data_IF_990832271058
#
_entry.id   IF_990832271058
#
_cell.length_a   1.000
_cell.length_b   1.000
_cell.length_c   1.000
_cell.angle_alpha   90.00
_cell.angle_beta   90.00
_cell.angle_gamma   90.00
#
_symmetry.space_group_name_H-M   'P 1'
#
loop_
_entity.id
_entity.type
_entity.pdbx_description
1 polymer ?
#
# COMPACT_ATOMS: atom_id res chain seq x y z
N UNK A 1 21.50 -2.86 -7.37
CA UNK A 1 20.76 -2.59 -8.02
C UNK A 1 19.49 -2.49 -7.71
N UNK A 2 18.52 -1.83 -6.95
CA UNK A 2 17.12 -2.40 -6.62
C UNK A 2 16.17 -1.40 -7.19
N UNK A 3 15.25 -1.94 -8.03
CA UNK A 3 13.85 -1.27 -8.59
C UNK A 3 12.80 -1.90 -8.28
N UNK A 4 11.81 -0.92 -8.36
CA UNK A 4 10.44 -1.02 -6.93
C UNK A 4 9.51 -0.78 -8.77
N UNK A 5 8.43 -1.07 -8.82
CA UNK A 5 7.28 -0.77 -9.79
C UNK A 5 6.53 -1.50 -9.38
N UNK A 6 5.26 -1.05 -10.01
CA UNK A 6 3.77 -1.42 -10.21
C UNK A 6 4.05 -2.55 -11.23
N UNK A 7 3.41 -3.15 -11.01
CA UNK A 7 2.90 -4.34 -12.41
C UNK A 7 1.41 -3.93 -12.97
N UNK A 8 1.65 -4.75 -14.33
CA UNK A 8 2.64 -4.60 -14.95
C UNK A 8 3.73 -3.36 -15.16
N UNK A 9 4.90 -3.65 -15.36
CA UNK A 9 5.60 -2.64 -15.54
C UNK A 9 6.45 -2.49 -17.11
N UNK A 10 6.70 -1.73 -18.08
CA UNK A 10 6.89 -1.81 -19.51
C UNK A 10 8.49 -2.43 -19.40
N UNK A 11 8.96 -2.13 -18.78
CA UNK A 11 10.72 -2.71 -18.85
C UNK A 11 10.66 -4.05 -18.66
N UNK A 12 9.58 -4.58 -17.60
CA UNK A 12 9.58 -6.05 -17.72
C UNK A 12 9.14 -6.76 -18.54
N UNK A 13 7.89 -5.78 -19.42
CA UNK A 13 7.34 -6.37 -20.25
C UNK A 13 7.74 -6.23 -22.01
N UNK A 14 9.08 -6.24 -21.91
CA UNK A 14 9.85 -5.78 -23.51
C UNK A 14 10.97 -6.61 -23.30
N UNK A 15 11.23 -7.73 -22.26
CA UNK A 15 12.10 -9.14 -21.98
C UNK A 15 11.25 -10.08 -23.18
N UNK A 16 12.12 -10.29 -23.89
CA UNK A 16 12.11 -11.34 -24.69
C UNK A 16 11.88 -12.71 -24.40
N UNK A 17 11.46 -14.13 -24.44
CA UNK A 17 11.41 -15.38 -24.21
C UNK A 17 13.16 -15.74 -24.66
N UNK A 18 14.03 -15.53 -25.67
CA UNK A 18 14.95 -15.88 -26.16
C UNK A 18 16.52 -14.97 -25.20
N UNK A 19 15.96 -14.01 -24.25
CA UNK A 19 17.05 -13.64 -23.61
C UNK A 19 17.49 -14.75 -21.94
N UNK A 20 16.39 -16.02 -22.30
CA UNK A 20 16.61 -16.49 -21.39
C UNK A 20 16.50 -16.26 -19.48
N UNK A 21 15.85 -15.06 -19.62
CA UNK A 21 15.72 -14.44 -18.26
C UNK A 21 14.20 -14.74 -17.81
N UNK A 22 14.24 -15.03 -16.81
CA UNK A 22 13.01 -15.63 -15.55
C UNK A 22 12.62 -14.60 -14.43
N UNK A 23 11.05 -15.08 -13.93
CA UNK A 23 10.70 -14.54 -12.48
C UNK A 23 11.34 -15.31 -11.73
N UNK A 24 12.01 -15.18 -10.52
CA UNK A 24 12.08 -15.76 -9.25
C UNK A 24 11.56 -15.54 -8.38
N UNK A 25 10.54 -16.58 -7.49
CA UNK A 25 9.76 -16.66 -6.52
C UNK A 25 10.28 -16.35 -5.07
N UNK A 26 9.41 -15.13 -4.85
CA UNK A 26 9.72 -14.73 -3.20
C UNK A 26 8.68 -15.07 -2.34
N UNK A 27 8.78 -16.07 -1.15
CA UNK A 27 7.96 -16.39 -0.49
C UNK A 27 7.99 -15.06 0.60
N UNK A 28 6.66 -15.30 0.61
CA UNK A 28 6.32 -14.19 2.20
C UNK A 28 6.08 -15.05 3.40
N UNK A 29 7.51 -15.18 3.63
CA UNK A 29 7.79 -15.63 5.42
C UNK A 29 6.94 -14.45 6.12
N UNK A 30 7.53 -14.87 7.40
CA UNK A 30 6.65 -14.13 9.07
C UNK A 30 7.45 -12.84 8.48
N UNK A 31 8.62 -12.68 8.93
CA UNK A 31 9.22 -11.52 8.59
C UNK A 31 9.05 -10.53 7.52
N UNK A 32 9.02 -11.01 6.77
CA UNK A 32 8.36 -10.17 5.17
C UNK A 32 7.18 -9.87 5.59
N UNK A 33 6.11 -10.37 5.99
CA UNK A 33 4.73 -10.41 6.60
C UNK A 33 4.88 -9.41 7.19
N UNK A 34 5.81 -8.89 7.82
CA UNK A 34 5.48 -7.47 8.44
C UNK A 34 5.06 -6.22 8.14
N UNK A 35 6.22 -5.85 6.96
CA UNK A 35 6.04 -4.80 5.59
C UNK A 35 5.92 -4.80 4.96
N UNK A 36 5.28 -6.29 3.98
CA UNK A 36 5.18 -6.47 2.66
C UNK A 36 3.84 -7.44 2.33
N UNK A 37 3.16 -7.35 1.26
CA UNK A 37 1.76 -7.43 0.91
C UNK A 37 1.91 -8.86 0.54
N UNK A 38 1.64 -10.26 0.44
CA UNK A 38 1.84 -11.19 -0.14
C UNK A 38 0.89 -11.17 -1.65
N UNK A 39 1.50 -11.00 -2.72
CA UNK A 39 0.96 -11.08 -4.10
C UNK A 39 1.42 -12.27 -5.36
N UNK A 40 1.24 -12.33 -6.56
CA UNK A 40 2.01 -12.75 -7.68
C UNK A 40 1.75 -12.28 -8.42
N UNK A 41 3.11 -12.67 -9.79
CA UNK A 41 2.92 -12.25 -10.90
C UNK A 41 2.04 -13.18 -11.93
N UNK A 42 1.31 -12.96 -12.64
CA UNK A 42 0.84 -14.18 -13.55
C UNK A 42 1.01 -13.50 -14.85
N UNK A 43 0.56 -14.13 -15.94
CA UNK A 43 0.61 -14.38 -17.52
C UNK A 43 -0.24 -13.18 -18.28
N UNK A 44 -1.44 -12.56 -17.30
CA UNK A 44 -1.98 -10.97 -17.49
C UNK A 44 -0.78 -10.06 -17.33
N UNK A 45 0.09 -9.95 -16.48
CA UNK A 45 0.71 -9.19 -16.23
C UNK A 45 2.22 -9.31 -16.97
N UNK A 46 2.64 -10.73 -17.39
CA UNK A 46 3.97 -10.93 -18.37
C UNK A 46 3.82 -11.97 -19.46
N UNK A 47 2.82 -11.89 -20.65
CA UNK A 47 2.14 -13.44 -21.08
C UNK A 47 3.44 -13.67 -21.68
N UNK A 48 5.12 -12.96 -21.65
CA UNK A 48 5.90 -14.19 -22.75
C UNK A 48 6.96 -14.48 -21.39
N UNK A 49 6.81 -14.38 -20.11
CA UNK A 49 7.95 -14.70 -19.30
C UNK A 49 7.39 -15.62 -18.32
N UNK A 50 5.36 -15.51 -18.22
CA UNK A 50 5.05 -16.29 -17.21
C UNK A 50 4.07 -16.82 -17.82
N UNK A 51 3.73 -18.74 -17.76
CA UNK A 51 2.85 -19.51 -18.38
C UNK A 51 1.77 -19.07 -17.81
N UNK A 52 0.55 -19.43 -18.38
CA UNK A 52 -1.04 -19.35 -17.94
C UNK A 52 -1.05 -19.88 -16.36
N UNK A 53 -0.77 -21.32 -16.30
CA UNK A 53 -1.03 -22.27 -15.05
C UNK A 53 0.03 -22.18 -13.78
N UNK A 54 1.11 -21.16 -14.14
CA UNK A 54 2.51 -21.21 -13.17
C UNK A 54 2.26 -19.57 -12.37
N UNK A 55 1.46 -19.13 -12.00
CA UNK A 55 2.12 -17.63 -11.06
C UNK A 55 2.99 -17.91 -10.69
N UNK A 56 4.14 -16.52 -9.97
CA UNK A 56 4.76 -16.12 -9.45
C UNK A 56 4.78 -15.85 -8.19
N UNK A 57 4.72 -16.48 -7.17
CA UNK A 57 4.82 -15.42 -5.84
C UNK A 57 5.72 -14.90 -5.59
N UNK A 58 5.19 -13.34 -5.12
CA UNK A 58 6.46 -12.74 -4.55
C UNK A 58 5.50 -11.70 -3.59
N UNK A 59 5.86 -10.68 -3.42
CA UNK A 59 5.94 -9.43 -1.91
C UNK A 59 5.60 -8.70 -2.81
N UNK A 60 4.82 -7.83 -2.30
CA UNK A 60 4.16 -6.14 -2.99
C UNK A 60 4.17 -5.13 -1.85
N UNK A 61 4.76 -3.73 -2.17
CA UNK A 61 5.02 -2.20 -0.70
C UNK A 61 3.72 -1.68 -1.30
N UNK A 62 3.16 -1.08 -0.63
CA UNK A 62 2.07 0.15 -0.67
C UNK A 62 2.74 1.39 -1.13
N UNK A 63 1.97 2.30 -1.87
CA UNK A 63 2.07 3.08 -2.68
C UNK A 63 1.46 3.89 -1.93
N UNK A 64 2.06 5.22 -1.40
CA UNK A 64 1.54 6.20 -0.23
C UNK A 64 1.90 7.69 -1.54
N UNK A 65 0.76 8.32 -1.21
CA UNK A 65 1.03 9.90 -1.78
C UNK A 65 0.92 10.92 -0.44
N UNK A 66 2.06 11.09 0.02
CA UNK A 66 2.78 11.75 0.97
C UNK A 66 3.04 13.71 0.35
N UNK A 67 2.78 14.25 1.38
CA UNK A 67 3.04 16.13 1.09
C UNK A 67 3.07 16.20 2.87
N UNK A 68 4.31 17.54 2.75
CA UNK A 68 4.28 18.14 3.64
C UNK A 68 3.40 18.95 4.41
N UNK A 69 3.05 18.87 5.72
CA UNK A 69 1.74 19.81 6.50
C UNK A 69 2.23 21.21 6.57
N UNK A 70 1.69 21.82 5.88
CA UNK A 70 2.35 23.28 6.04
C UNK A 70 1.31 23.85 6.61
N UNK A 71 1.87 24.87 7.62
CA UNK A 71 0.47 25.51 8.22
C UNK A 71 -0.82 25.80 7.63
N UNK A 72 -2.30 25.93 7.96
CA UNK A 72 -3.68 25.93 7.56
C UNK A 72 -3.25 27.67 7.33
N UNK A 73 -3.74 28.12 6.45
CA UNK A 73 -4.02 29.51 6.10
C UNK A 73 -2.79 30.15 4.97
N UNK A 74 -1.40 28.79 5.08
CA UNK A 74 -0.72 29.49 4.09
C UNK A 74 -0.88 29.10 2.54
N UNK A 75 -0.29 29.83 1.75
CA UNK A 75 -0.51 29.80 -0.45
C UNK A 75 -0.06 28.44 -0.20
N UNK A 76 1.02 28.16 0.16
CA UNK A 76 1.28 26.50 0.02
C UNK A 76 0.29 25.18 0.91
N UNK A 77 -0.18 25.53 2.13
CA UNK A 77 -1.12 24.61 2.05
C UNK A 77 -2.16 24.75 1.22
N UNK A 78 -2.88 26.09 0.58
CA UNK A 78 -3.84 26.34 -0.54
C UNK A 78 -3.53 25.38 -1.67
N UNK A 79 -2.43 25.45 -2.16
CA UNK A 79 -1.94 24.59 -3.17
C UNK A 79 -2.35 23.14 -2.78
N UNK A 80 -1.83 22.91 -2.05
CA UNK A 80 -1.96 21.44 -1.53
C UNK A 80 -3.20 21.06 -1.65
N UNK A 81 -4.19 21.59 -1.36
CA UNK A 81 -5.09 21.29 -0.93
C UNK A 81 -6.46 21.31 -2.32
N UNK A 82 -6.11 22.28 -2.99
CA UNK A 82 -6.11 22.38 -4.38
C UNK A 82 -6.11 21.24 -5.09
N UNK A 83 -4.85 20.63 -5.21
CA UNK A 83 -4.50 19.44 -5.80
C UNK A 83 -5.28 18.53 -5.16
N UNK A 84 -5.25 18.08 -4.02
CA UNK A 84 -5.88 17.03 -3.47
C UNK A 84 -7.53 17.00 -3.83
N UNK A 85 -8.13 18.45 -3.96
CA UNK A 85 -9.36 18.20 -4.10
C UNK A 85 -9.71 18.06 -5.66
N UNK A 86 -8.78 18.46 -6.63
CA UNK A 86 -8.87 18.53 -8.26
C UNK A 86 -8.55 16.79 -8.43
N UNK A 87 -8.21 16.70 -7.56
CA UNK A 87 -7.41 14.61 -8.06
C UNK A 87 -8.22 14.03 -7.56
N UNK A 88 -8.83 14.26 -6.24
CA UNK A 88 -9.93 13.43 -6.15
C UNK A 88 -11.48 13.60 -6.62
N UNK A 89 -11.48 14.72 -7.29
CA UNK A 89 -12.85 15.25 -7.85
C UNK A 89 -12.88 14.28 -9.20
N UNK A 90 -11.37 14.15 -9.76
CA UNK A 90 -11.70 13.41 -11.09
C UNK A 90 -10.74 12.53 -11.18
N UNK A 91 -10.48 11.35 -10.23
CA UNK A 91 -9.84 10.03 -10.34
C UNK A 91 -10.57 9.19 -10.93
N UNK A 92 -11.69 8.94 -11.26
CA UNK A 92 -12.40 8.42 -11.78
C UNK A 92 -12.32 8.22 -13.17
N UNK A 93 -11.50 9.72 -14.11
CA UNK A 93 -11.35 9.96 -15.56
C UNK A 93 -10.25 9.17 -15.62
N UNK A 94 -8.80 8.86 -14.72
CA UNK A 94 -7.70 8.42 -14.53
C UNK A 94 -8.06 6.65 -14.67
N UNK A 95 -9.57 6.44 -14.50
CA UNK A 95 -9.69 5.14 -14.65
C UNK A 95 -10.29 4.67 -16.23
N UNK A 96 -10.18 5.03 -16.35
CA UNK A 96 -10.80 4.65 -17.93
C UNK A 96 -9.37 4.41 -18.51
N UNK A 97 -9.65 3.57 -20.33
CA UNK A 97 -8.32 2.83 -20.61
C UNK A 97 -7.67 3.75 -20.69
N UNK A 98 -7.71 4.49 -21.49
CA UNK A 98 -6.09 6.10 -22.22
C UNK A 98 -5.32 5.98 -21.01
N UNK A 99 -5.37 5.74 -19.68
CA UNK A 99 -4.68 5.84 -18.30
C UNK A 99 -4.28 4.37 -18.03
N UNK A 100 -3.08 4.97 -17.11
CA UNK A 100 -2.40 3.21 -16.62
C UNK A 100 -3.42 2.63 -15.91
N UNK A 101 -3.34 1.19 -16.40
CA UNK A 101 -4.18 0.55 -15.34
C UNK A 101 -4.26 0.47 -13.72
N UNK A 102 -2.98 0.88 -13.16
CA UNK A 102 -2.90 0.99 -11.86
C UNK A 102 -3.70 2.27 -11.50
N UNK A 103 -4.28 2.98 -11.86
CA UNK A 103 -5.09 4.22 -11.43
C UNK A 103 -6.53 3.67 -10.63
N UNK A 104 -6.43 2.38 -11.36
CA UNK A 104 -8.17 1.49 -10.71
C UNK A 104 -8.01 0.97 -9.34
N UNK A 105 -6.39 0.49 -8.70
CA UNK A 105 -6.49 0.41 -7.71
C UNK A 105 -5.92 1.07 -6.33
N UNK A 106 -6.28 2.47 -6.81
CA UNK A 106 -6.27 3.75 -5.96
C UNK A 106 -7.42 3.48 -4.58
N UNK A 107 -7.36 3.04 -3.27
CA UNK A 107 -8.24 3.41 -2.81
C UNK A 107 -7.97 4.44 -1.78
N UNK A 108 -8.88 5.45 -2.26
CA UNK A 108 -8.85 6.95 -1.12
C UNK A 108 -8.94 6.97 -0.06
N UNK A 109 -10.23 6.21 0.37
CA UNK A 109 -10.41 5.85 1.78
C UNK A 109 -9.35 5.23 2.83
N UNK A 110 -8.63 4.90 2.27
CA UNK A 110 -7.91 3.95 2.96
C UNK A 110 -6.52 4.43 3.78
N UNK A 111 -6.96 4.10 5.04
CA UNK A 111 -5.62 5.08 6.14
C UNK A 111 -4.60 4.20 6.21
N UNK A 112 -3.43 4.93 6.36
CA UNK A 112 -2.65 4.32 6.52
C UNK A 112 -1.45 4.50 8.06
N UNK A 113 -1.67 3.14 8.81
CA UNK A 113 -1.21 3.03 10.03
C UNK A 113 -0.01 3.76 10.27
N UNK A 114 0.09 4.84 11.11
CA UNK A 114 1.05 5.95 11.64
C UNK A 114 1.13 7.00 11.00
N UNK A 115 0.08 6.98 10.46
CA UNK A 115 0.44 8.60 9.66
C UNK A 115 -0.88 9.12 9.45
N UNK A 116 -0.57 10.26 9.49
CA UNK A 116 -1.99 11.31 10.08
C UNK A 116 -2.31 12.23 8.39
N UNK A 117 -3.85 11.47 8.09
CA UNK A 117 -4.63 12.51 7.42
C UNK A 117 -4.03 13.44 6.58
N UNK A 118 -3.55 14.36 5.39
CA UNK A 118 -3.91 16.12 5.43
C UNK A 118 -5.75 16.34 5.39
N UNK A 119 -5.47 17.29 6.18
CA UNK A 119 -7.16 17.64 6.60
C UNK A 119 -8.06 17.84 5.33
N UNK A 120 -7.32 19.08 4.54
CA UNK A 120 -8.57 18.59 3.09
C UNK A 120 -9.01 17.73 2.63
N UNK A 121 -8.03 16.48 2.45
CA UNK A 121 -8.20 14.83 2.11
C UNK A 121 -9.17 14.51 2.85
N UNK A 122 -9.13 14.32 3.89
CA UNK A 122 -9.85 13.95 5.59
C UNK A 122 -11.35 14.07 4.79
N UNK A 123 -11.44 15.80 5.23
CA UNK A 123 -12.90 16.62 5.01
C UNK A 123 -12.81 16.37 3.54
N UNK A 124 -12.44 15.70 2.51
CA UNK A 124 -12.97 15.66 0.57
C UNK A 124 -13.68 14.06 0.99
N UNK A 125 -13.00 13.31 1.72
CA UNK A 125 -13.56 12.19 2.11
C UNK A 125 -14.72 12.08 2.88
N UNK A 126 -14.68 12.50 4.33
CA UNK A 126 -16.17 12.77 4.55
C UNK A 126 -17.48 13.72 4.11
N UNK A 127 -16.84 14.33 3.36
CA UNK A 127 -18.01 15.20 2.43
C UNK A 127 -18.33 14.09 1.10
N UNK A 128 -18.06 12.93 0.88
CA UNK A 128 -18.15 12.21 -0.29
C UNK A 128 -18.83 10.80 0.34
N UNK A 129 -18.96 10.90 2.12
CA UNK A 129 -19.45 9.87 2.60
C UNK A 129 -18.53 8.35 2.36
N UNK A 130 -17.75 8.66 2.14
CA UNK A 130 -16.44 7.50 2.24
C UNK A 130 -16.10 7.79 3.31
N UNK A 131 -16.19 7.42 4.60
CA UNK A 131 -15.59 7.47 5.58
C UNK A 131 -15.81 5.91 6.07
N UNK A 132 -14.67 4.77 5.93
CA UNK A 132 -14.99 3.69 6.26
C UNK A 132 -14.35 3.41 7.85
N UNK A 133 -13.80 4.92 8.53
CA UNK A 133 -12.94 4.73 10.45
C UNK A 133 -14.20 5.20 10.90
N UNK A 134 -15.21 5.74 10.84
CA UNK A 134 -16.07 6.17 11.86
C UNK A 134 -16.59 5.12 12.00
N UNK A 135 -16.76 3.89 13.71
CA UNK A 135 -17.80 3.17 13.52
C UNK A 135 -19.08 3.70 13.65
N UNK A 136 -20.19 3.28 13.13
CA UNK A 136 -21.26 3.60 12.16
C UNK A 136 -21.53 3.73 13.98
N UNK A 137 -22.42 5.02 14.31
CA UNK A 137 -23.52 5.01 15.28
C UNK A 137 -25.03 4.50 14.86
N UNK A 138 -25.28 4.59 13.75
CA UNK A 138 -26.13 3.65 13.01
C UNK A 138 -26.09 2.41 12.19
N UNK A 139 -25.38 1.34 12.96
CA UNK A 139 -25.81 0.17 11.75
C UNK A 139 -27.28 -0.36 12.93
N UNK A 140 -28.26 0.15 12.12
CA UNK A 140 -29.67 -0.22 11.90
C UNK A 140 -29.33 -2.13 10.87
N UNK A 141 -28.96 -2.21 11.36
CA UNK A 141 -28.90 -4.05 10.70
C UNK A 141 -29.78 -4.08 9.87
N UNK A 142 -29.94 -4.17 8.33
CA UNK A 142 -30.97 -3.93 7.63
C UNK A 142 -31.10 -5.95 7.66
N UNK A 143 -32.35 -5.92 8.33
CA UNK A 143 -32.77 -7.48 8.90
C UNK A 143 -32.83 -8.34 7.06
N UNK A 144 -32.58 -9.67 7.33
CA UNK A 144 -32.05 -10.76 6.30
C UNK A 144 -32.59 -10.36 4.83
N UNK A 145 -31.81 -10.49 4.17
CA UNK A 145 -32.45 -10.72 2.08
C UNK A 145 -33.04 -11.63 2.28
N UNK A 146 -34.49 -12.10 1.96
CA UNK A 146 -34.01 -13.76 1.80
C UNK A 146 -34.15 -13.35 0.66
N UNK A 147 -33.02 -14.77 0.07
CA UNK A 147 -32.79 -15.33 -1.43
C UNK A 147 -31.51 -15.12 -1.43
N UNK A 148 -30.63 -15.64 -0.72
CA UNK A 148 -28.76 -15.95 -1.08
C UNK A 148 -29.15 -17.75 -0.47
N UNK A 149 -28.87 -18.31 -1.31
CA UNK A 149 -29.02 -19.62 -0.99
C UNK A 149 -27.44 -20.14 -0.40
N UNK A 150 -27.73 -20.44 0.67
CA UNK A 150 -26.82 -20.86 1.70
C UNK A 150 -25.95 -22.47 0.78
N UNK A 151 -25.05 -22.34 -0.12
CA UNK A 151 -24.41 -23.17 -0.62
C UNK A 151 -23.59 -23.07 -1.46
N UNK A 152 -21.67 -22.60 -0.80
CA UNK A 152 -21.42 -23.55 -0.44
C UNK A 152 -20.33 -22.98 0.34
N UNK A 153 -20.47 -22.57 1.39
CA UNK A 153 -19.41 -22.18 2.19
C UNK A 153 -19.54 -23.09 3.92
N UNK A 154 -19.27 -24.16 3.99
CA UNK A 154 -19.81 -24.62 5.74
C UNK A 154 -19.64 -23.86 6.44
N UNK A 155 -20.67 -24.22 7.67
CA UNK A 155 -20.75 -23.21 8.60
C UNK A 155 -19.55 -22.70 9.38
N UNK A 156 -19.00 -24.19 9.84
CA UNK A 156 -17.31 -24.65 10.69
C UNK A 156 -16.37 -23.98 9.77
N UNK A 157 -16.49 -23.86 8.81
CA UNK A 157 -15.21 -22.77 7.61
C UNK A 157 -15.51 -21.35 7.98
N UNK A 158 -16.61 -21.20 7.88
CA UNK A 158 -16.78 -19.37 7.69
C UNK A 158 -16.32 -19.11 9.28
N UNK A 159 -16.84 -19.73 10.36
CA UNK A 159 -16.84 -19.34 11.87
C UNK A 159 -15.30 -19.29 11.87
N UNK A 160 -14.38 -20.45 11.64
CA UNK A 160 -12.98 -20.70 11.30
C UNK A 160 -12.71 -19.48 11.03
N UNK A 161 -12.58 -18.55 9.08
CA UNK A 161 -11.70 -17.90 8.96
C UNK A 161 -12.27 -16.36 9.57
N UNK A 162 -13.91 -16.65 10.32
CA UNK A 162 -13.69 -15.33 10.96
C UNK A 162 -13.20 -15.06 12.20
N UNK A 163 -12.84 -16.38 13.43
CA UNK A 163 -11.99 -15.86 14.19
C UNK A 163 -10.52 -15.71 13.89
N UNK A 164 -9.72 -16.39 12.72
CA UNK A 164 -8.56 -16.30 12.44
C UNK A 164 -8.70 -14.60 11.50
N UNK A 165 -9.44 -14.25 11.31
CA UNK A 165 -9.43 -12.88 10.67
C UNK A 165 -9.58 -11.46 12.02
N UNK A 166 -10.54 -12.12 12.94
CA UNK A 166 -10.63 -11.18 14.37
C UNK A 166 -8.86 -11.10 15.12
N UNK A 167 -8.34 -12.89 15.06
CA UNK A 167 -7.38 -12.91 15.52
C UNK A 167 -5.91 -11.94 14.43
N UNK A 168 -6.26 -11.74 13.29
CA UNK A 168 -5.41 -11.15 12.47
C UNK A 168 -5.54 -9.57 12.84
N UNK A 169 -6.68 -9.03 12.97
CA UNK A 169 -7.13 -7.55 13.25
C UNK A 169 -6.34 -6.98 14.61
N UNK A 170 -6.44 -8.04 15.96
CA UNK A 170 -6.09 -8.34 17.01
C UNK A 170 -4.72 -7.50 17.30
N UNK A 171 -3.97 -8.42 16.35
CA UNK A 171 -2.49 -8.73 16.14
C UNK A 171 -2.09 -7.40 15.63
N UNK A 172 -2.71 -7.15 14.53
CA UNK A 172 -2.27 -5.83 14.13
C UNK A 172 -2.54 -4.35 14.63
N UNK A 173 -3.63 -4.68 15.72
CA UNK A 173 -4.23 -3.77 16.31
C UNK A 173 -2.91 -3.74 17.97
N UNK A 174 -2.55 -4.69 17.99
CA UNK A 174 -1.35 -5.11 19.23
C UNK A 174 -0.12 -4.24 18.80
N UNK A 175 0.15 -4.57 17.79
CA UNK A 175 1.83 -3.99 16.91
C UNK A 175 1.70 -2.60 16.64
N UNK A 176 0.24 -2.14 16.27
CA UNK A 176 0.35 -0.64 16.12
C UNK A 176 -0.09 0.45 17.94
N UNK A 177 -0.37 -0.22 18.97
CA UNK A 177 -0.46 0.21 19.45
C UNK A 177 0.90 0.24 20.93
N UNK A 178 1.64 -0.78 20.45
CA UNK A 178 3.48 -0.90 20.52
C UNK A 178 4.01 0.42 19.79
N UNK A 179 3.63 0.19 18.47
CA UNK A 179 4.37 1.53 17.98
C UNK A 179 3.81 3.06 17.98
N UNK A 180 2.41 2.99 18.62
CA UNK A 180 1.97 4.33 19.31
C UNK A 180 2.51 4.83 20.23
N UNK A 181 2.87 3.62 21.56
CA UNK A 181 3.29 4.08 22.82
C UNK A 181 4.59 4.54 23.08
N UNK A 182 5.23 4.68 21.97
CA UNK A 182 6.97 5.29 21.70
C UNK A 182 6.68 7.08 21.94
N UNK A 183 7.09 7.41 22.77
CA UNK A 183 7.79 8.61 23.11
C UNK A 183 8.57 9.24 22.53
N UNK A 184 8.15 10.63 22.32
CA UNK A 184 9.05 11.53 20.99
C UNK A 184 10.52 11.46 21.20
N UNK A 185 11.06 11.04 21.85
CA UNK A 185 12.62 10.74 22.16
C UNK A 185 13.12 9.14 22.23
N UNK A 186 12.19 8.41 22.34
CA UNK A 186 12.51 6.85 21.79
C UNK A 186 12.18 7.16 20.30
N UNK A 187 11.19 7.63 19.74
CA UNK A 187 11.25 8.40 18.00
C UNK A 187 12.78 8.44 17.69
N UNK A 188 13.08 9.45 18.55
CA UNK A 188 14.36 10.25 18.00
C UNK A 188 15.45 9.22 17.88
N UNK A 189 15.66 8.38 18.99
CA UNK A 189 16.48 7.58 19.25
C UNK A 189 16.36 6.52 17.96
N UNK A 190 15.33 5.83 17.54
CA UNK A 190 14.99 4.95 16.48
C UNK A 190 15.30 5.42 15.38
N UNK A 191 15.27 6.87 15.14
CA UNK A 191 15.72 7.69 14.11
C UNK A 191 17.22 7.79 13.99
N UNK A 192 17.93 7.93 14.79
CA UNK A 192 19.36 7.91 15.19
C UNK A 192 19.99 6.88 15.39
N UNK A 193 19.22 5.67 15.85
CA UNK A 193 20.11 4.38 15.42
C UNK A 193 19.72 4.10 14.14
N UNK A 194 19.08 4.40 13.53
CA UNK A 194 18.23 4.14 11.85
C UNK A 194 19.75 4.65 11.21
N UNK A 195 20.28 5.61 11.70
CA UNK A 195 20.92 7.11 10.62
C UNK A 195 22.32 6.52 10.82
N UNK A 196 22.31 5.57 12.45
CA UNK A 196 23.67 4.98 12.89
C UNK A 196 23.97 4.23 12.05
N UNK A 197 22.88 3.07 12.28
CA UNK A 197 22.88 1.66 11.07
C UNK A 197 23.28 2.27 9.81
N UNK A 198 22.67 2.90 8.79
CA UNK A 198 23.16 3.52 7.85
C UNK A 198 24.39 3.52 7.70
N UNK A 199 25.07 4.62 8.87
CA UNK A 199 26.42 5.33 9.23
C UNK A 199 27.10 3.76 8.94
N UNK A 200 27.14 3.11 10.18
CA UNK A 200 27.97 2.17 10.11
C UNK A 200 28.20 1.04 9.38
N UNK A 201 26.96 0.87 8.31
CA UNK A 201 26.78 0.25 7.12
C UNK A 201 27.31 0.66 6.45
N UNK A 202 26.98 1.88 6.22
CA UNK A 202 27.99 2.78 4.77
C UNK A 202 28.72 2.47 4.23
N UNK A 203 29.86 2.44 5.38
CA UNK A 203 31.28 1.89 5.36
C UNK A 203 31.67 0.51 4.85
N UNK A 204 30.87 -0.16 4.55
CA UNK A 204 30.91 -1.41 4.07
C UNK A 204 30.60 -1.19 2.37
N UNK A 205 30.25 0.37 1.34
CA UNK A 205 29.71 0.28 0.44
C UNK A 205 30.69 0.69 -0.20
N UNK A 206 31.15 0.50 -1.59
CA UNK A 206 32.01 0.83 -2.46
C UNK A 206 31.56 1.76 -3.00
N UNK A 207 32.25 3.13 -3.53
CA UNK A 207 32.76 4.19 -4.05
C UNK A 207 31.33 4.75 -5.09
N UNK A 208 30.64 3.36 -5.74
CA UNK A 208 29.66 3.78 -6.58
C UNK A 208 28.36 3.96 -6.27
N UNK A 209 28.44 3.51 -5.09
CA UNK A 209 27.02 3.85 -3.98
C UNK A 209 26.87 5.42 -3.45
N UNK A 210 27.84 6.02 -3.94
CA UNK A 210 27.47 7.42 -2.65
C UNK A 210 26.77 8.35 -3.57
N UNK A 211 26.75 8.08 -5.00
CA UNK A 211 25.92 9.05 -6.04
C UNK A 211 24.66 8.36 -6.24
N UNK A 212 23.71 7.92 -5.38
CA UNK A 212 22.56 7.29 -6.02
C UNK A 212 21.40 7.78 -4.57
N UNK A 213 21.83 8.54 -4.27
CA UNK A 213 20.45 9.46 -2.81
C UNK A 213 20.23 10.88 -2.72
N UNK A 214 20.61 11.46 -4.14
CA UNK A 214 20.14 12.69 -4.37
C UNK A 214 19.53 12.95 -5.84
N UNK A 215 18.80 12.02 -6.10
CA UNK A 215 17.87 12.22 -7.79
C UNK A 215 16.57 10.86 -7.52
N UNK A 216 15.84 11.72 -7.14
CA UNK A 216 14.65 10.75 -6.84
C UNK A 216 13.58 11.77 -6.73
N UNK A 217 13.30 12.61 -7.65
CA UNK A 217 12.25 13.70 -8.42
C UNK A 217 11.71 12.78 -9.26
N UNK A 218 10.47 12.45 -8.77
CA UNK A 218 9.19 12.30 -10.40
C UNK A 218 9.77 12.28 -11.46
N UNK A 219 9.92 11.02 -12.17
CA UNK A 219 9.25 10.81 -13.21
C UNK A 219 8.43 9.28 -13.72
#
# INVERSE_FOLDING_TARGET
>A
MVYVAGKPSRLLGEIRPDEGLHFLPVAATTDLSESYTRTSLTAEDYPELIEAQRPVATVAVSCVLVAYNWPAGTERYRRVAHFVRAFFDRHRDLQTPQHHPKWRDIDIPAAVPGWTRFAPAEQWIRKAGLNRDEPSRHANVPEAVPGVTKAVVDSQMRDTLFREFVEYQKHQASVIRSAAQLNPQQRDLLIRDFVQYLKVNAGSLDRRQRELLFAGSVQ
#
